data_IF_158547539291
#
_entry.id   IF_158547539291
#
_cell.length_a   1.000
_cell.length_b   1.000
_cell.length_c   1.000
_cell.angle_alpha   90.00
_cell.angle_beta   90.00
_cell.angle_gamma   90.00
#
_symmetry.space_group_name_H-M   'P 1'
#
loop_
_entity.id
_entity.type
_entity.pdbx_description
1 polymer ?
#
# COMPACT_ATOMS: atom_id res chain seq x y z
N UNK A 1 1.03 7.44 25.57
CA UNK A 1 0.46 7.04 24.24
C UNK A 1 -0.38 6.15 24.78
N UNK A 2 -1.88 5.92 24.52
CA UNK A 2 -3.33 5.55 25.17
C UNK A 2 -2.96 4.06 24.35
N UNK A 3 -1.64 3.32 24.11
CA UNK A 3 -2.24 2.35 24.09
C UNK A 3 -3.42 1.18 22.59
N UNK A 4 -3.73 2.40 22.19
CA UNK A 4 -4.75 1.86 21.16
C UNK A 4 -3.84 1.17 20.16
N UNK A 5 -2.79 1.63 19.38
CA UNK A 5 -2.15 1.08 18.53
C UNK A 5 -1.18 -0.32 19.01
N UNK A 6 -1.37 -1.39 18.42
CA UNK A 6 -0.16 -1.99 18.55
C UNK A 6 1.62 -1.77 18.28
N UNK A 7 2.64 -1.95 18.75
CA UNK A 7 3.73 -1.90 18.87
C UNK A 7 3.54 -2.49 17.04
N UNK A 8 4.22 -1.88 15.83
CA UNK A 8 4.87 -2.32 14.74
C UNK A 8 5.96 -2.81 14.67
N UNK A 9 6.41 -4.43 14.15
CA UNK A 9 6.87 -5.10 13.90
C UNK A 9 8.52 -4.54 12.96
N UNK A 10 7.74 -3.50 12.23
CA UNK A 10 8.51 -2.58 11.14
C UNK A 10 7.99 -1.59 10.77
N UNK A 11 8.82 -1.31 10.01
CA UNK A 11 8.56 -0.35 8.75
C UNK A 11 8.59 -0.20 7.85
N UNK A 12 7.98 0.41 6.61
CA UNK A 12 8.01 0.37 5.05
C UNK A 12 7.95 2.01 4.70
N UNK A 13 8.60 2.07 4.05
CA UNK A 13 8.54 3.75 3.53
C UNK A 13 8.83 3.86 2.36
N UNK A 14 8.81 4.57 1.98
CA UNK A 14 9.09 5.19 0.34
C UNK A 14 9.11 7.11 0.13
N UNK A 15 9.95 7.53 -0.75
CA UNK A 15 9.98 8.64 -1.54
C UNK A 15 8.92 9.01 -2.13
N UNK A 16 8.07 8.05 -2.50
CA UNK A 16 7.09 8.39 -3.73
C UNK A 16 5.78 8.92 -2.42
N UNK A 17 4.78 10.40 -3.57
CA UNK A 17 4.23 11.01 -3.36
C UNK A 17 3.78 11.92 -2.24
N UNK A 18 5.01 11.24 -0.68
CA UNK A 18 5.00 12.45 0.06
C UNK A 18 6.15 12.44 0.59
N UNK A 19 7.03 13.66 1.05
CA UNK A 19 8.48 13.80 1.43
C UNK A 19 8.09 13.60 2.75
N UNK A 20 7.13 13.36 3.87
CA UNK A 20 6.14 13.73 5.24
C UNK A 20 7.10 12.40 5.05
N UNK A 21 6.63 11.14 4.50
CA UNK A 21 7.00 10.12 5.38
C UNK A 21 8.62 9.40 5.16
N UNK A 22 9.56 10.57 4.63
CA UNK A 22 10.74 10.68 4.90
C UNK A 22 11.62 10.73 6.23
N UNK A 23 10.59 11.86 7.23
CA UNK A 23 10.70 11.83 8.35
C UNK A 23 10.25 10.92 9.57
N UNK A 24 9.04 10.95 9.16
CA UNK A 24 7.68 10.04 9.92
C UNK A 24 8.31 8.43 9.96
N UNK A 25 8.43 7.79 8.92
CA UNK A 25 8.97 6.28 9.22
C UNK A 25 10.44 6.21 9.97
N UNK A 26 11.54 6.52 9.25
CA UNK A 26 12.59 6.65 10.28
C UNK A 26 12.75 7.12 11.56
N UNK A 27 11.85 8.05 11.82
CA UNK A 27 11.48 8.62 13.31
C UNK A 27 10.63 7.26 13.96
N UNK A 28 9.88 6.55 13.27
CA UNK A 28 9.00 5.61 14.39
C UNK A 28 10.04 4.48 14.53
N UNK A 29 10.82 3.85 13.51
CA UNK A 29 11.96 2.63 13.32
C UNK A 29 12.70 3.45 14.46
N UNK A 30 13.38 4.72 14.79
CA UNK A 30 14.06 4.62 15.85
C UNK A 30 13.38 4.45 17.52
N UNK A 31 12.69 5.28 17.06
CA UNK A 31 11.70 5.09 18.41
C UNK A 31 11.00 3.73 19.01
N UNK A 32 10.77 2.93 18.36
CA UNK A 32 10.13 1.85 18.47
C UNK A 32 10.99 0.38 18.70
N UNK A 33 12.69 0.94 18.38
CA UNK A 33 13.19 0.07 18.11
C UNK A 33 13.11 -1.29 16.98
N UNK A 34 12.51 -1.22 15.65
CA UNK A 34 11.94 -2.35 14.87
C UNK A 34 13.03 -1.33 13.40
N UNK A 35 13.08 -2.75 12.46
CA UNK A 35 13.58 -2.86 11.58
C UNK A 35 12.57 -1.79 10.27
N UNK A 36 13.61 -1.48 9.07
CA UNK A 36 12.95 -0.57 8.30
C UNK A 36 13.15 -0.73 6.52
N UNK A 37 12.23 -1.08 5.95
CA UNK A 37 12.97 -0.96 4.55
C UNK A 37 12.52 0.58 3.70
N UNK A 38 13.19 0.98 3.32
CA UNK A 38 13.08 1.80 2.00
C UNK A 38 12.51 1.41 0.79
N UNK A 39 12.18 2.00 0.08
CA UNK A 39 11.63 1.73 -0.98
C UNK A 39 12.15 3.01 -1.85
N UNK A 40 13.26 2.99 -2.64
CA UNK A 40 13.58 4.63 -3.41
C UNK A 40 12.94 4.62 -4.85
N UNK A 41 11.83 5.22 -4.70
CA UNK A 41 11.47 5.74 -6.44
C UNK A 41 12.05 6.46 -7.41
N UNK A 42 12.98 6.08 -8.44
CA UNK A 42 13.78 7.06 -9.10
C UNK A 42 12.79 7.83 -9.44
N UNK A 43 12.70 9.55 -10.34
CA UNK A 43 12.10 10.51 -10.63
C UNK A 43 11.94 10.03 -12.24
N UNK A 44 12.72 9.47 -12.80
CA UNK A 44 13.02 9.61 -14.43
C UNK A 44 12.41 7.82 -14.35
N UNK A 45 11.43 7.66 -15.66
CA UNK A 45 10.83 6.72 -15.72
C UNK A 45 11.23 6.19 -17.16
N UNK A 46 12.34 5.29 -16.90
CA UNK A 46 12.93 4.32 -17.95
C UNK A 46 12.97 2.91 -17.50
N UNK A 47 13.90 2.08 -18.29
CA UNK A 47 14.08 0.77 -17.96
C UNK A 47 14.97 0.20 -16.98
N UNK A 48 15.98 1.43 -16.62
CA UNK A 48 17.12 1.23 -15.65
C UNK A 48 16.23 1.05 -14.25
N UNK A 49 15.18 2.34 -14.41
CA UNK A 49 14.27 2.61 -13.04
C UNK A 49 13.41 1.26 -13.04
N UNK A 50 12.80 1.05 -13.64
CA UNK A 50 12.07 -0.44 -13.59
C UNK A 50 12.90 -1.42 -13.00
N UNK A 51 14.11 -1.49 -13.49
CA UNK A 51 15.13 -2.74 -13.10
C UNK A 51 14.88 -2.44 -11.64
N UNK A 52 15.74 -1.33 -11.27
CA UNK A 52 16.19 -0.95 -9.59
C UNK A 52 14.87 -1.19 -8.55
N UNK A 53 13.74 -0.68 -9.00
CA UNK A 53 12.67 -0.99 -7.97
C UNK A 53 12.08 -2.27 -8.18
N UNK A 54 12.81 -3.04 -9.03
CA UNK A 54 11.76 -4.45 -8.73
C UNK A 54 13.14 -5.32 -8.49
N UNK A 55 14.15 -4.94 -8.24
CA UNK A 55 15.18 -5.49 -7.03
C UNK A 55 15.08 -4.98 -5.96
N UNK A 56 14.51 -4.04 -5.60
CA UNK A 56 14.39 -3.33 -4.32
C UNK A 56 13.46 -4.17 -3.84
N UNK A 57 12.12 -4.21 -4.84
CA UNK A 57 10.89 -5.08 -4.39
C UNK A 57 11.02 -6.84 -3.82
N UNK A 58 12.10 -7.07 -4.82
CA UNK A 58 12.85 -8.53 -4.42
C UNK A 58 13.55 -8.22 -3.07
N UNK A 59 13.95 -7.78 -2.49
CA UNK A 59 14.79 -7.25 -1.48
C UNK A 59 13.55 -6.97 0.03
N UNK A 60 12.54 -6.55 -0.61
CA UNK A 60 11.61 -6.10 0.59
C UNK A 60 10.69 -7.18 1.10
N UNK A 61 10.71 -8.12 -0.35
CA UNK A 61 9.95 -9.74 0.03
C UNK A 61 10.75 -10.62 1.27
N UNK A 62 11.99 -10.35 0.89
CA UNK A 62 13.32 -11.16 1.56
C UNK A 62 12.70 -10.80 3.10
N UNK A 63 13.06 -9.33 3.42
CA UNK A 63 12.85 -8.77 4.45
C UNK A 63 11.97 -8.62 5.14
N UNK A 64 10.45 -8.46 4.75
CA UNK A 64 9.65 -8.86 5.25
C UNK A 64 9.38 -10.65 5.53
N UNK A 65 9.49 -11.73 4.74
CA UNK A 65 10.11 -12.76 5.34
C UNK A 65 10.74 -12.84 6.51
N UNK A 66 12.08 -11.97 6.60
CA UNK A 66 12.82 -12.45 8.27
C UNK A 66 11.95 -11.88 9.32
N UNK A 67 11.47 -10.45 9.25
CA UNK A 67 10.40 -10.09 10.17
C UNK A 67 9.23 -10.46 10.60
N UNK A 68 8.46 -11.80 9.51
CA UNK A 68 7.09 -12.20 9.66
C UNK A 68 7.52 -13.56 10.06
N UNK A 69 8.57 -14.25 9.80
CA UNK A 69 9.23 -15.53 9.95
C UNK A 69 8.27 -16.56 9.34
N UNK A 70 8.15 -16.03 7.66
CA UNK A 70 7.72 -16.96 6.89
C UNK A 70 7.63 -16.86 5.77
N UNK A 71 8.18 -17.84 4.75
CA UNK A 71 8.00 -17.58 3.51
C UNK A 71 6.83 -17.31 2.39
N UNK A 72 7.01 -16.15 1.69
CA UNK A 72 5.92 -15.37 0.79
C UNK A 72 5.85 -16.49 -0.52
N UNK A 73 5.01 -16.95 -0.84
CA UNK A 73 4.99 -17.64 -2.26
C UNK A 73 4.50 -16.44 -3.49
N UNK A 74 5.25 -16.95 -4.46
CA UNK A 74 4.91 -16.21 -5.70
C UNK A 74 3.83 -16.51 -6.13
N UNK A 75 2.99 -17.39 -5.63
CA UNK A 75 1.62 -17.43 -6.24
C UNK A 75 0.27 -16.39 -5.19
N UNK A 76 1.24 -16.12 -3.95
CA UNK A 76 0.16 -15.29 -2.79
C UNK A 76 0.60 -13.66 -3.18
N UNK A 77 1.77 -13.90 -4.25
CA UNK A 77 1.71 -12.33 -4.35
C UNK A 77 1.18 -11.77 -5.59
N UNK A 78 1.10 -13.00 -6.25
CA UNK A 78 0.21 -12.82 -7.86
C UNK A 78 -1.22 -12.72 -7.38
N UNK A 79 -1.39 -13.10 -6.84
CA UNK A 79 -2.98 -12.95 -6.10
C UNK A 79 -3.21 -11.72 -5.83
N UNK A 80 -2.65 -11.24 -4.53
CA UNK A 80 -2.47 -9.96 -4.23
C UNK A 80 -2.92 -8.70 -5.20
N UNK A 81 -1.72 -9.01 -6.11
CA UNK A 81 -1.55 -7.99 -7.52
C UNK A 81 -2.87 -8.00 -8.46
N UNK A 82 -3.11 -9.33 -8.55
CA UNK A 82 -4.64 -9.42 -8.68
C UNK A 82 -6.00 -8.75 -8.21
N UNK A 83 -6.07 -8.80 -7.30
CA UNK A 83 -7.29 -8.09 -6.28
C UNK A 83 -6.60 -7.51 -6.15
N UNK A 84 -5.59 -5.96 -5.82
CA UNK A 84 -5.69 -5.01 -6.02
C UNK A 84 -6.06 -4.13 -7.34
N UNK A 85 -5.63 -4.82 -8.27
CA UNK A 85 -6.31 -4.22 -9.46
C UNK A 85 -7.36 -4.28 -10.25
N UNK A 86 -7.89 -5.78 -9.76
CA UNK A 86 -9.42 -5.37 -9.17
C UNK A 86 -10.27 -4.61 -8.74
N UNK A 87 -9.60 -4.60 -7.54
CA UNK A 87 -10.40 -3.59 -6.68
C UNK A 87 -10.20 -2.02 -6.89
N UNK A 88 -8.98 -1.61 -8.21
CA UNK A 88 -8.79 -0.44 -8.47
C UNK A 88 -9.52 -0.03 -9.52
N UNK A 89 -10.08 -1.03 -10.61
CA UNK A 89 -10.78 -1.04 -11.49
C UNK A 89 -12.71 -0.95 -10.98
N UNK A 90 -12.68 -1.03 -10.17
CA UNK A 90 -14.36 -1.24 -9.51
C UNK A 90 -14.22 0.24 -8.74
N UNK A 91 -13.19 0.83 -8.13
CA UNK A 91 -12.56 2.10 -7.71
C UNK A 91 -12.78 3.27 -9.29
N UNK A 92 -11.83 2.59 -9.77
CA UNK A 92 -12.11 3.74 -10.79
C UNK A 92 -13.44 3.92 -12.19
N UNK A 93 -14.03 2.88 -11.81
CA UNK A 93 -15.45 2.68 -12.41
C UNK A 93 -16.50 3.75 -11.46
N UNK A 94 -15.94 3.77 -10.84
CA UNK A 94 -17.56 4.70 -9.52
C UNK A 94 -16.69 6.25 -9.51
N UNK A 95 -16.02 6.75 -9.79
CA UNK A 95 -14.88 7.34 -9.66
C UNK A 95 -15.62 8.15 -11.60
N UNK A 96 -15.82 7.26 -12.49
CA UNK A 96 -16.52 7.45 -13.99
C UNK A 96 -17.67 8.04 -14.05
N UNK A 97 -18.70 7.50 -12.83
CA UNK A 97 -20.10 7.86 -12.71
C UNK A 97 -20.35 9.00 -12.07
N UNK A 98 -19.23 9.68 -11.46
CA UNK A 98 -19.62 11.10 -11.36
C UNK A 98 -19.59 12.28 -11.88
N UNK A 99 -19.10 11.67 -13.67
CA UNK A 99 -18.93 12.48 -14.61
C UNK A 99 -20.32 12.80 -14.90
N UNK A 100 -21.53 12.07 -14.85
CA UNK A 100 -22.69 12.43 -14.95
C UNK A 100 -23.93 12.38 -14.06
N UNK A 101 -23.13 12.09 -12.95
CA UNK A 101 -24.58 11.60 -11.80
C UNK A 101 -23.60 12.89 -10.36
N UNK A 102 -25.05 13.47 -9.73
CA UNK A 102 -24.11 13.74 -8.41
C UNK A 102 -23.50 12.36 -7.23
N UNK A 103 -22.29 12.89 -6.82
CA UNK A 103 -21.91 12.05 -6.23
C UNK A 103 -22.46 11.56 -4.60
N UNK A 104 -23.38 10.14 -4.55
CA UNK A 104 -23.99 9.67 -3.83
C UNK A 104 -23.13 9.53 -2.36
N UNK A 105 -22.28 9.98 -2.27
CA UNK A 105 -21.26 9.44 -1.13
C UNK A 105 -20.39 10.84 -0.64
N UNK A 106 -20.60 10.73 0.82
CA UNK A 106 -19.71 12.05 1.09
C UNK A 106 -18.34 11.97 1.47
N UNK A 107 -18.09 12.96 1.30
CA UNK A 107 -16.45 13.37 1.17
C UNK A 107 -16.04 12.44 1.94
N UNK A 108 -16.34 12.26 3.46
CA UNK A 108 -15.68 11.32 4.78
C UNK A 108 -16.14 10.14 3.81
N UNK A 109 -17.27 9.44 3.43
CA UNK A 109 -16.49 8.18 3.10
C UNK A 109 -15.60 7.88 1.45
N UNK A 110 -15.58 8.99 0.70
CA UNK A 110 -13.96 8.98 -0.17
C UNK A 110 -13.02 8.87 0.62
N UNK A 111 -12.29 9.64 2.06
CA UNK A 111 -11.48 9.23 2.44
C UNK A 111 -10.82 8.25 3.24
N UNK A 112 -12.37 7.47 3.43
CA UNK A 112 -12.38 5.98 3.92
C UNK A 112 -11.93 5.21 3.03
N UNK A 113 -12.78 5.12 1.66
CA UNK A 113 -12.19 4.40 0.50
C UNK A 113 -11.17 4.58 0.41
N UNK A 114 -10.06 5.67 0.59
CA UNK A 114 -8.74 5.74 -0.12
C UNK A 114 -7.58 5.06 1.05
N UNK A 115 -8.22 5.51 2.01
CA UNK A 115 -7.63 5.03 3.43
C UNK A 115 -7.43 3.06 3.35
N UNK A 116 -8.70 2.56 3.14
CA UNK A 116 -8.99 1.41 2.69
C UNK A 116 -8.25 0.40 1.63
N UNK A 117 -7.73 1.31 0.19
CA UNK A 117 -7.25 1.22 -0.96
C UNK A 117 -5.36 0.91 -0.49
N UNK A 118 -5.48 1.79 0.53
CA UNK A 118 -3.82 1.47 0.89
C UNK A 118 -3.53 0.42 1.86
N UNK A 119 -4.90 0.60 2.88
CA UNK A 119 -4.46 -0.18 4.38
C UNK A 119 -4.53 -1.66 4.09
N UNK A 120 -5.44 -2.19 2.70
CA UNK A 120 -5.63 -3.31 2.42
C UNK A 120 -5.10 -3.70 1.36
N UNK A 121 -4.31 -3.22 0.61
CA UNK A 121 -4.17 -2.93 -0.72
C UNK A 121 -3.86 -4.83 -0.81
N UNK A 122 -4.17 -5.65 -1.76
CA UNK A 122 -4.39 -6.83 -1.88
C UNK A 122 -5.20 -8.06 -1.22
N UNK A 123 -5.72 -7.32 -0.12
CA UNK A 123 -6.47 -8.44 0.45
C UNK A 123 -7.58 -8.66 -0.36
N UNK A 124 -8.22 -9.73 -0.05
CA UNK A 124 -9.86 -10.21 -0.40
C UNK A 124 -11.07 -9.47 0.17
N UNK A 125 -10.86 -8.42 1.32
CA UNK A 125 -11.25 -7.72 2.06
C UNK A 125 -11.41 -6.72 1.17
N UNK A 126 -10.53 -5.72 0.50
CA UNK A 126 -10.26 -4.54 0.17
C UNK A 126 -11.45 -4.78 -1.65
N UNK A 127 -11.20 -6.16 -2.17
CA UNK A 127 -11.76 -6.61 -3.09
C UNK A 127 -13.48 -6.61 -3.19
N UNK A 128 -13.63 -6.98 -1.58
CA UNK A 128 -15.32 -7.24 -1.82
C UNK A 128 -15.94 -5.73 -1.19
N UNK A 129 -14.96 -5.10 -1.01
CA UNK A 129 -15.34 -3.20 -0.25
C UNK A 129 -15.68 -2.70 -1.50
N UNK A 130 -14.86 -2.82 -2.53
CA UNK A 130 -15.05 -1.95 -3.72
C UNK A 130 -16.02 -2.62 -4.67
N UNK A 131 -16.00 -4.24 -4.99
CA UNK A 131 -17.01 -4.83 -5.43
C UNK A 131 -18.06 -4.40 -5.28
N UNK A 132 -18.67 -4.30 -3.95
CA UNK A 132 -20.34 -4.40 -3.13
C UNK A 132 -20.49 -2.44 -3.13
N UNK A 133 -19.70 -1.62 -3.39
CA UNK A 133 -19.70 -0.22 -3.46
C UNK A 133 -20.09 0.11 -5.15
N UNK A 134 -19.55 -0.76 -6.10
CA UNK A 134 -19.96 -0.44 -7.38
C UNK A 134 -21.81 -0.83 -8.17
#
# INVERSE_FOLDING_TARGET
MTGLVPKPKCTIYTNLACDGNMMTFPYLKQKYQIPGFYIDVPYEKNQDSISYVADQLREMKKFLEDVGGKKISEQSVQRAVANSNEAASYYSSQLALRKDHDPVTSLTNELYAIFMCHLLAGAEESLKIHKNAS
#
